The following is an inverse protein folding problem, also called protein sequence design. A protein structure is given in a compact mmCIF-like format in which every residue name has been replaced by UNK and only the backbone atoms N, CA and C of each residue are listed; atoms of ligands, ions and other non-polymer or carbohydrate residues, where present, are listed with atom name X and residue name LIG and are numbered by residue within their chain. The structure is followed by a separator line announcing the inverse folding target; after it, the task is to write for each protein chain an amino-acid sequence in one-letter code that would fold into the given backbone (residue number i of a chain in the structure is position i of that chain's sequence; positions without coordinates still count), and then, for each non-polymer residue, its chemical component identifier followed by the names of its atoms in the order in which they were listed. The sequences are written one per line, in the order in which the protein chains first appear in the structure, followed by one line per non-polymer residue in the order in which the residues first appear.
data_IF_962379575369
#
_entry.id   IF_962379575369
#
_cell.length_a   1.000
_cell.length_b   1.000
_cell.length_c   1.000
_cell.angle_alpha   90.00
_cell.angle_beta   90.00
_cell.angle_gamma   90.00
#
_symmetry.space_group_name_H-M   'P 1'
#
loop_
_entity.id
_entity.type
_entity.pdbx_description
1 polymer ?
#
# COMPACT_ATOMS: atom_id res chain seq x y z
N UNK A 1 -36.30 1.16 -6.93
CA UNK A 1 -35.31 -0.09 -6.81
C UNK A 1 -35.95 0.88 -4.75
N UNK A 2 -36.62 0.34 -4.37
CA UNK A 2 -36.89 1.04 -2.87
C UNK A 2 -37.18 0.43 -1.58
N UNK A 3 -36.83 -1.12 -1.95
CA UNK A 3 -37.11 -2.05 -0.90
C UNK A 3 -35.19 -2.43 -0.71
N UNK A 4 -34.97 -2.55 0.69
CA UNK A 4 -34.26 -3.35 1.53
C UNK A 4 -34.25 -4.69 1.19
N UNK A 5 -33.45 -5.23 0.52
CA UNK A 5 -33.68 -6.58 -0.18
C UNK A 5 -32.92 -7.78 1.01
N UNK A 6 -32.48 -6.99 1.96
CA UNK A 6 -31.42 -7.62 3.45
C UNK A 6 -32.18 -7.26 4.23
N UNK A 7 -32.92 -8.22 5.47
CA UNK A 7 -33.29 -7.90 6.40
C UNK A 7 -32.08 -8.25 7.78
N UNK A 8 -32.01 -7.24 8.52
CA UNK A 8 -30.89 -7.27 9.79
C UNK A 8 -31.97 -7.22 10.95
N UNK A 9 -31.34 -7.47 12.00
CA UNK A 9 -31.97 -7.42 12.95
C UNK A 9 -30.79 -5.89 13.26
N UNK A 10 -31.32 -5.38 14.73
CA UNK A 10 -30.53 -3.62 15.01
C UNK A 10 -29.15 -4.44 15.57
N UNK A 11 -28.99 -5.26 15.99
CA UNK A 11 -28.04 -6.03 16.41
C UNK A 11 -26.84 -6.06 15.86
N UNK A 12 -27.29 -7.14 14.81
CA UNK A 12 -26.35 -6.56 13.17
C UNK A 12 -26.17 -5.34 12.48
N UNK A 13 -27.36 -4.59 12.40
CA UNK A 13 -26.84 -3.56 11.57
C UNK A 13 -25.32 -2.77 12.44
N UNK A 14 -26.08 -2.66 13.91
CA UNK A 14 -24.80 -1.61 15.21
C UNK A 14 -23.36 -2.87 14.74
N UNK A 15 -23.44 -3.66 14.72
CA UNK A 15 -22.35 -4.79 14.53
C UNK A 15 -21.93 -4.21 13.14
N UNK A 16 -22.23 -4.58 11.76
CA UNK A 16 -22.15 -3.90 9.98
C UNK A 16 -21.58 -2.37 9.78
N UNK A 17 -22.12 -1.64 11.19
CA UNK A 17 -21.79 -0.42 11.20
C UNK A 17 -20.25 0.32 11.41
N UNK A 18 -19.88 -0.89 11.80
CA UNK A 18 -18.21 -0.77 12.28
C UNK A 18 -17.54 -1.09 10.82
N UNK A 19 -17.72 -2.22 10.19
CA UNK A 19 -17.41 -2.48 8.82
C UNK A 19 -18.15 -2.21 7.77
N UNK A 20 -19.00 -1.26 7.37
CA UNK A 20 -19.50 -0.85 5.95
C UNK A 20 -19.54 0.79 6.50
N UNK A 21 -19.48 1.34 5.42
CA UNK A 21 -19.92 3.12 5.90
C UNK A 21 -21.36 3.44 5.61
N UNK A 22 -22.34 2.25 5.42
CA UNK A 22 -23.61 2.38 5.09
C UNK A 22 -24.11 1.12 5.47
N UNK A 23 -25.11 0.36 6.36
CA UNK A 23 -25.95 -0.63 6.98
C UNK A 23 -27.14 -1.34 6.23
N UNK A 24 -27.89 0.23 5.29
CA UNK A 24 -28.89 0.05 4.89
C UNK A 24 -28.68 0.16 3.22
N UNK A 25 -28.46 1.40 2.90
CA UNK A 25 -28.23 2.17 1.57
C UNK A 25 -27.38 0.73 0.32
N UNK A 26 -27.92 1.22 -1.05
CA UNK A 26 -27.05 -0.03 -1.86
C UNK A 26 -25.76 0.23 -2.39
N UNK A 27 -25.23 1.75 -1.55
CA UNK A 27 -24.03 2.04 -1.96
C UNK A 27 -23.24 2.28 -0.90
N UNK A 28 -22.24 1.17 -0.52
CA UNK A 28 -21.40 1.54 1.18
C UNK A 28 -20.24 1.22 0.46
N UNK A 29 -18.81 1.40 1.67
CA UNK A 29 -17.45 0.70 1.22
C UNK A 29 -17.41 -0.08 2.64
N UNK A 30 -16.89 -0.98 2.28
CA UNK A 30 -15.82 -1.68 3.60
C UNK A 30 -14.45 -1.16 4.18
N UNK A 31 -14.84 -0.61 5.42
CA UNK A 31 -13.63 -0.37 6.28
C UNK A 31 -13.52 -1.49 7.13
N UNK A 32 -12.33 -0.56 7.90
CA UNK A 32 -11.98 -1.94 8.94
C UNK A 32 -11.45 -3.12 9.15
N UNK A 33 -11.98 -3.64 7.62
CA UNK A 33 -11.23 -5.09 7.52
C UNK A 33 -9.92 -5.55 7.22
N UNK A 34 -9.72 -6.60 7.17
CA UNK A 34 -7.96 -6.90 7.02
C UNK A 34 -7.99 -7.03 5.10
N UNK A 35 -7.25 -6.64 4.43
CA UNK A 35 -7.39 -6.57 2.84
C UNK A 35 -8.00 -8.04 2.72
N UNK A 36 -7.10 -9.33 3.11
CA UNK A 36 -7.68 -10.21 2.75
C UNK A 36 -9.04 -10.94 2.68
N UNK A 37 -9.23 -10.45 4.08
CA UNK A 37 -11.09 -10.41 4.34
C UNK A 37 -11.52 -9.86 3.44
N UNK A 38 -11.33 -8.67 2.77
CA UNK A 38 -11.76 -8.14 1.83
C UNK A 38 -11.86 -9.08 0.52
N UNK A 39 -10.89 -9.50 -0.28
CA UNK A 39 -10.71 -10.52 -1.44
C UNK A 39 -11.22 -11.67 -0.78
N UNK A 40 -11.45 -12.25 0.32
CA UNK A 40 -12.28 -13.79 0.55
C UNK A 40 -13.82 -13.38 0.45
N UNK A 41 -13.91 -12.16 1.06
CA UNK A 41 -15.40 -11.77 0.62
C UNK A 41 -15.88 -11.18 -0.51
N UNK A 42 -15.28 -10.40 -1.19
CA UNK A 42 -15.66 -10.31 -2.48
C UNK A 42 -15.44 -11.74 -3.33
N UNK A 43 -14.54 -12.64 -3.15
CA UNK A 43 -14.74 -13.91 -3.60
C UNK A 43 -15.48 -14.73 -3.20
N UNK A 44 -15.99 -14.80 -2.09
CA UNK A 44 -17.57 -15.27 -1.77
C UNK A 44 -18.82 -14.94 -2.47
N UNK A 45 -18.97 -13.44 -2.62
CA UNK A 45 -19.72 -12.34 -2.90
C UNK A 45 -20.19 -13.07 -4.18
N UNK A 46 -18.66 -13.03 -4.96
CA UNK A 46 -19.18 -13.37 -7.05
C UNK A 46 -20.00 -14.98 -6.93
N UNK A 47 -19.75 -15.52 -5.91
CA UNK A 47 -20.15 -17.05 -6.49
C UNK A 47 -21.57 -17.06 -5.25
N UNK A 48 -22.04 -16.07 -4.58
CA UNK A 48 -23.09 -16.58 -3.41
C UNK A 48 -24.91 -15.60 -4.16
N UNK A 49 -25.89 -16.11 -3.75
CA UNK A 49 -26.86 -15.02 -4.05
C UNK A 49 -27.17 -14.44 -3.39
N UNK A 50 -26.30 -14.49 -1.98
CA UNK A 50 -26.38 -13.46 -0.90
C UNK A 50 -26.28 -12.11 -1.06
N UNK A 51 -26.50 -10.56 -0.17
CA UNK A 51 -25.57 -9.31 -0.18
C UNK A 51 -24.41 -9.78 0.32
N UNK A 52 -23.64 -8.62 0.09
CA UNK A 52 -22.01 -8.60 0.59
C UNK A 52 -22.52 -8.47 2.46
N UNK A 53 -23.21 -7.72 2.88
CA UNK A 53 -23.15 -7.82 4.09
C UNK A 53 -23.73 -8.93 4.84
N UNK A 54 -24.78 -9.71 4.42
CA UNK A 54 -25.52 -11.04 5.10
C UNK A 54 -24.29 -11.43 4.65
N UNK A 55 -23.44 -11.98 3.90
CA UNK A 55 -22.35 -12.81 3.99
C UNK A 55 -20.93 -12.97 4.97
N UNK A 56 -20.84 -11.44 4.73
CA UNK A 56 -19.53 -10.79 6.12
C UNK A 56 -20.16 -11.46 6.97
N UNK A 57 -21.41 -11.11 7.64
CA UNK A 57 -22.00 -11.65 8.77
C UNK A 57 -21.89 -13.26 9.14
N UNK A 58 -22.62 -13.85 8.15
CA UNK A 58 -23.19 -15.32 8.38
C UNK A 58 -21.70 -16.20 8.21
N UNK A 59 -20.73 -15.97 7.04
CA UNK A 59 -19.39 -16.28 6.65
C UNK A 59 -18.46 -15.89 7.66
N UNK A 60 -18.42 -15.06 8.12
CA UNK A 60 -17.17 -14.46 8.45
C UNK A 60 -17.61 -14.02 9.81
N UNK A 61 -17.91 -13.35 10.73
CA UNK A 61 -18.54 -12.66 11.74
C UNK A 61 -18.61 -13.57 12.93
N UNK A 62 -20.01 -14.49 12.43
CA UNK A 62 -21.00 -15.50 13.50
C UNK A 62 -20.26 -16.92 13.01
N UNK A 63 -19.67 -17.25 12.08
CA UNK A 63 -18.99 -18.47 11.83
C UNK A 63 -17.64 -18.96 13.19
N UNK A 64 -18.17 -19.82 13.69
CA UNK A 64 -16.81 -20.32 14.49
C UNK A 64 -15.61 -19.99 15.00
N UNK A 65 -14.96 -19.09 13.76
CA UNK A 65 -14.27 -18.04 13.58
C UNK A 65 -14.12 -16.66 14.34
N UNK A 66 -15.07 -16.15 15.10
CA UNK A 66 -15.07 -14.80 15.39
C UNK A 66 -13.85 -14.40 16.23
N UNK A 67 -13.43 -15.36 16.72
CA UNK A 67 -11.49 -15.00 17.55
C UNK A 67 -10.47 -14.83 16.68
N UNK A 68 -10.28 -15.66 15.61
CA UNK A 68 -9.73 -15.29 14.82
C UNK A 68 -9.76 -14.36 13.67
N UNK A 69 -11.28 -13.39 13.58
CA UNK A 69 -11.69 -12.74 12.61
C UNK A 69 -11.13 -11.29 13.83
N UNK A 70 -11.49 -11.35 15.38
CA UNK A 70 -11.33 -10.15 15.83
C UNK A 70 -9.83 -10.41 16.07
N UNK A 71 -9.13 -11.16 16.41
CA UNK A 71 -7.49 -10.72 16.44
C UNK A 71 -6.69 -10.41 15.20
N UNK A 72 -7.35 -10.42 13.83
CA UNK A 72 -7.10 -10.17 12.81
C UNK A 72 -7.38 -8.74 12.34
N UNK A 73 -8.71 -8.33 12.76
CA UNK A 73 -9.57 -6.89 12.89
C UNK A 73 -8.78 -6.10 13.97
N UNK A 74 -7.84 -6.38 14.68
CA UNK A 74 -7.21 -5.45 15.60
C UNK A 74 -8.23 -5.54 16.95
N UNK A 75 -9.41 -6.06 17.29
CA UNK A 75 -10.40 -5.62 18.11
C UNK A 75 -10.27 -5.87 19.56
N UNK A 76 -8.80 -6.07 19.94
CA UNK A 76 -8.37 -6.38 21.42
C UNK A 76 -7.69 -5.01 21.82
N UNK A 77 -8.58 -4.06 22.51
CA UNK A 77 -7.76 -3.31 23.10
C UNK A 77 -8.52 -3.94 24.77
N UNK A 78 -7.41 -4.85 25.52
CA UNK A 78 -7.98 -5.24 26.45
C UNK A 78 -7.12 -6.13 26.94
N UNK A 79 -6.25 -6.34 27.88
CA UNK A 79 -5.36 -7.18 28.93
C UNK A 79 -4.90 -8.55 28.25
N UNK A 80 -3.37 -8.33 28.03
CA UNK A 80 -2.91 -9.84 27.83
C UNK A 80 -2.49 -9.85 29.15
N UNK A 81 -2.95 -10.62 29.62
CA UNK A 81 -3.06 -11.64 31.00
C UNK A 81 -3.40 -12.84 30.56
N UNK A 82 -3.00 -14.02 30.14
CA UNK A 82 -2.52 -15.58 30.14
C UNK A 82 -1.85 -15.91 29.49
N UNK A 83 -0.67 -16.07 29.04
CA UNK A 83 0.39 -17.37 29.14
C UNK A 83 -0.13 -18.31 27.68
N UNK A 84 0.91 -18.33 27.06
CA UNK A 84 1.30 -19.08 25.84
C UNK A 84 1.18 -20.12 25.56
N UNK A 85 -0.30 -20.72 25.43
CA UNK A 85 -1.11 -21.93 24.77
C UNK A 85 -2.01 -21.56 23.79
N UNK A 86 -3.18 -20.79 24.37
CA UNK A 86 -4.02 -20.16 23.43
C UNK A 86 -3.64 -19.35 22.30
N UNK A 87 -2.20 -18.76 22.26
CA UNK A 87 -1.84 -18.03 21.56
C UNK A 87 -1.25 -19.06 19.81
N UNK A 88 -0.61 -19.84 19.98
CA UNK A 88 -0.75 -20.75 19.39
C UNK A 88 -1.64 -21.37 18.21
N UNK A 89 -3.10 -21.86 18.86
CA UNK A 89 -4.29 -22.51 18.63
C UNK A 89 -4.85 -21.11 17.66
N UNK A 90 -4.56 -20.26 18.26
CA UNK A 90 -5.11 -19.03 17.51
C UNK A 90 -4.33 -18.63 16.18
N UNK A 91 -3.34 -18.49 16.28
CA UNK A 91 -2.18 -18.40 15.11
C UNK A 91 -2.58 -19.43 14.18
N UNK A 92 -2.94 -20.86 14.77
CA UNK A 92 -3.27 -21.92 14.05
C UNK A 92 -4.55 -21.93 12.99
N UNK A 93 -5.55 -21.32 13.93
CA UNK A 93 -7.03 -21.09 13.30
C UNK A 93 -7.00 -19.93 12.49
N UNK A 94 -6.28 -18.80 12.74
CA UNK A 94 -6.09 -17.80 11.95
C UNK A 94 -5.47 -18.46 10.58
N UNK A 95 -4.13 -19.20 10.58
CA UNK A 95 -3.53 -19.48 9.03
C UNK A 95 -4.17 -20.84 8.66
N UNK A 96 -4.74 -21.73 9.35
CA UNK A 96 -6.31 -22.49 8.79
C UNK A 96 -6.81 -21.58 7.74
N UNK A 97 -7.35 -20.58 8.42
CA UNK A 97 -8.33 -19.74 8.00
C UNK A 97 -8.18 -18.97 6.48
N UNK A 98 -6.96 -18.43 6.67
CA UNK A 98 -6.53 -17.83 5.73
C UNK A 98 -6.00 -19.10 4.52
N UNK A 99 -4.66 -20.21 4.82
CA UNK A 99 -4.92 -21.31 3.74
C UNK A 99 -6.40 -21.52 3.48
N UNK A 100 -7.38 -21.99 3.81
CA UNK A 100 -8.68 -22.20 3.14
C UNK A 100 -9.25 -20.84 2.32
N UNK A 101 -8.90 -19.79 2.18
CA UNK A 101 -9.22 -18.96 1.96
C UNK A 101 -8.48 -18.33 0.61
N UNK A 102 -7.37 -18.77 1.05
CA UNK A 102 -6.08 -19.19 -0.15
C UNK A 102 -6.27 -19.83 -1.53
N UNK A 103 -6.11 -21.18 -0.85
CA UNK A 103 -6.15 -22.44 -1.57
C UNK A 103 -7.58 -23.20 -2.26
N UNK A 104 -8.91 -22.29 -1.40
CA UNK A 104 -10.06 -22.83 -1.95
C UNK A 104 -10.33 -21.77 -3.41
N UNK A 105 -9.80 -21.41 -3.96
CA UNK A 105 -10.40 -20.30 -4.71
C UNK A 105 -9.73 -20.13 -6.08
N UNK A 106 -8.50 -20.63 -6.13
CA UNK A 106 -7.74 -20.47 -7.17
C UNK A 106 -7.97 -19.40 -8.11
N UNK A 107 -8.23 -18.15 -7.64
CA UNK A 107 -8.34 -16.80 -8.33
C UNK A 107 -7.88 -15.87 -8.52
N UNK A 108 -6.58 -15.53 -9.84
CA UNK A 108 -5.85 -14.81 -9.28
C UNK A 108 -6.23 -12.93 -8.99
N UNK A 109 -7.07 -12.75 -8.99
CA UNK A 109 -8.19 -12.13 -8.95
C UNK A 109 -8.28 -10.89 -7.07
N UNK A 110 -8.09 -12.60 -6.59
CA UNK A 110 -7.96 -12.26 -4.82
C UNK A 110 -7.05 -11.54 -4.70
N UNK A 111 -5.44 -11.85 -5.14
CA UNK A 111 -4.48 -11.61 -5.41
C UNK A 111 -4.12 -10.41 -5.35
N UNK A 112 -4.90 -9.81 -6.50
CA UNK A 112 -5.14 -8.29 -6.54
C UNK A 112 -5.73 -7.35 -5.67
N UNK A 113 -6.33 -7.73 -4.39
CA UNK A 113 -6.89 -7.44 -3.75
C UNK A 113 -6.00 -6.96 -2.33
N UNK A 114 -4.75 -7.61 -2.70
CA UNK A 114 -3.76 -7.23 -1.68
C UNK A 114 -2.44 -6.09 -1.73
N UNK A 115 -2.83 -5.37 -1.36
CA UNK A 115 -1.93 -4.34 -1.08
C UNK A 115 -0.60 -4.40 -0.49
N UNK A 116 0.66 -4.01 -1.64
CA UNK A 116 1.92 -4.15 -0.29
C UNK A 116 2.46 -2.77 -0.02
N UNK A 117 3.18 -2.15 0.86
CA UNK A 117 3.82 -0.70 0.57
C UNK A 117 4.96 -1.06 0.58
N UNK A 118 5.59 -0.35 -0.78
CA UNK A 118 7.42 -1.18 -1.18
C UNK A 118 7.97 0.83 -1.01
N UNK A 119 8.80 0.88 0.12
CA UNK A 119 9.92 1.58 0.05
C UNK A 119 11.14 1.18 -1.19
N UNK A 120 11.04 2.04 -1.85
CA UNK A 120 13.07 1.66 -2.80
C UNK A 120 13.58 2.43 -2.89
N UNK A 121 15.04 2.20 -2.55
CA UNK A 121 15.71 3.30 -2.19
C UNK A 121 17.04 2.96 -2.42
N UNK A 122 17.94 4.14 -3.27
CA UNK A 122 19.18 3.79 -4.26
C UNK A 122 19.01 3.18 -4.67
N UNK A 123 17.80 3.27 -5.73
CA UNK A 123 17.78 3.37 -7.44
C UNK A 123 18.21 4.66 -8.33
N UNK A 124 18.09 4.35 -9.87
CA UNK A 124 18.27 5.19 -10.67
C UNK A 124 16.95 5.96 -10.81
N UNK A 125 17.38 7.19 -11.41
CA UNK A 125 16.02 7.63 -11.45
C UNK A 125 15.42 6.85 -13.07
N UNK A 126 16.01 6.35 -14.08
CA UNK A 126 15.48 5.51 -15.27
C UNK A 126 14.77 3.92 -14.64
N UNK A 127 15.28 3.48 -13.56
CA UNK A 127 14.82 2.35 -12.61
C UNK A 127 13.23 2.88 -12.04
N UNK A 128 13.35 4.16 -11.46
CA UNK A 128 12.12 4.65 -10.97
C UNK A 128 11.10 4.71 -11.82
N UNK A 129 11.51 5.62 -12.60
CA UNK A 129 10.27 5.82 -14.13
C UNK A 129 9.78 4.82 -14.68
N UNK A 130 10.45 3.45 -14.73
CA UNK A 130 10.57 1.52 -15.12
C UNK A 130 9.44 1.58 -14.41
N UNK A 131 9.29 1.58 -12.99
CA UNK A 131 8.35 1.08 -12.36
C UNK A 131 6.91 2.04 -11.98
N UNK A 132 7.40 3.43 -12.06
CA UNK A 132 6.17 3.87 -11.76
C UNK A 132 4.95 3.77 -13.20
N UNK A 133 5.59 4.10 -14.59
CA UNK A 133 5.34 3.80 -15.81
C UNK A 133 4.55 2.46 -15.67
N UNK A 134 4.97 0.96 -15.87
CA UNK A 134 4.34 0.02 -15.08
C UNK A 134 3.35 -0.06 -14.42
N UNK A 135 2.83 1.09 -13.68
CA UNK A 135 1.57 1.38 -13.07
C UNK A 135 1.18 -0.07 -12.04
N UNK A 136 2.57 -0.25 -11.84
CA UNK A 136 2.60 -1.44 -10.85
C UNK A 136 1.90 -1.04 -9.38
N UNK A 137 0.47 -1.02 -8.99
CA UNK A 137 0.23 -0.52 -7.90
C UNK A 137 -0.23 1.05 -8.47
N UNK A 138 -1.36 1.51 -7.40
CA UNK A 138 -1.98 2.77 -7.85
C UNK A 138 -1.67 4.17 -7.72
N UNK A 139 -0.40 3.95 -6.81
CA UNK A 139 -0.23 5.72 -5.95
C UNK A 139 1.19 5.41 -5.84
N UNK A 140 2.49 5.75 -6.32
CA UNK A 140 3.72 5.83 -6.58
C UNK A 140 4.07 7.47 -5.57
N UNK A 141 4.53 7.62 -4.84
CA UNK A 141 5.28 8.66 -4.22
C UNK A 141 7.07 8.24 -4.37
N UNK A 142 7.21 9.74 -5.48
CA UNK A 142 8.97 9.94 -5.46
C UNK A 142 8.91 11.34 -4.89
N UNK A 143 10.61 11.01 -4.40
CA UNK A 143 11.31 12.31 -4.17
C UNK A 143 11.48 13.53 -4.92
N UNK A 144 10.60 14.49 -4.89
CA UNK A 144 10.41 15.89 -5.49
C UNK A 144 12.00 16.23 -5.98
N UNK A 145 12.35 16.43 -6.70
CA UNK A 145 13.41 17.36 -7.47
C UNK A 145 13.34 18.98 -7.67
N UNK A 146 12.05 19.29 -6.99
CA UNK A 146 11.71 20.71 -6.53
C UNK A 146 11.82 21.13 -5.47
N UNK A 147 12.17 20.06 -4.55
CA UNK A 147 12.04 20.38 -2.91
C UNK A 147 13.47 19.61 -2.52
N UNK A 148 14.05 18.71 -3.01
CA UNK A 148 15.48 17.97 -2.66
C UNK A 148 16.18 18.26 -3.87
N UNK A 149 17.45 18.77 -3.69
CA UNK A 149 18.53 18.23 -4.53
C UNK A 149 19.50 17.15 -4.59
N UNK A 150 20.08 16.41 -5.63
CA UNK A 150 20.36 15.36 -5.91
C UNK A 150 21.89 15.27 -5.99
N UNK A 151 22.76 16.70 -6.01
CA UNK A 151 24.22 16.81 -5.76
C UNK A 151 24.71 16.94 -4.12
N UNK A 152 24.18 15.92 -3.21
CA UNK A 152 25.19 15.35 -2.39
C UNK A 152 25.79 13.90 -2.95
N UNK A 153 26.85 14.06 -2.04
CA UNK A 153 28.09 13.44 -2.00
C UNK A 153 28.17 12.56 -0.76
N UNK A 154 28.17 11.02 -1.58
CA UNK A 154 28.19 9.97 -0.55
C UNK A 154 30.08 9.35 -0.30
N UNK A 155 30.59 9.83 0.83
CA UNK A 155 32.08 8.91 0.65
C UNK A 155 32.93 9.67 -0.20
N UNK A 156 32.43 10.78 -0.55
CA UNK A 156 33.63 12.20 -1.57
C UNK A 156 33.34 11.65 -3.13
N UNK A 157 31.51 10.65 -3.35
CA UNK A 157 31.24 10.83 -4.49
C UNK A 157 29.82 10.83 -5.09
N UNK A 158 29.32 11.25 -6.08
CA UNK A 158 28.02 11.38 -6.45
C UNK A 158 27.20 10.46 -6.95
N UNK A 159 25.91 10.52 -6.18
CA UNK A 159 25.03 9.16 -6.64
C UNK A 159 24.64 8.63 -7.77
N UNK A 160 25.51 8.00 -8.76
CA UNK A 160 25.03 7.55 -9.86
C UNK A 160 25.40 6.18 -9.83
N UNK A 161 24.54 5.48 -11.19
CA UNK A 161 24.19 3.91 -11.58
C UNK A 161 25.67 3.83 -12.46
N UNK A 162 26.76 3.04 -11.44
CA UNK A 162 27.83 2.95 -12.51
C UNK A 162 27.99 1.12 -13.22
N UNK A 163 27.27 1.05 -14.23
CA UNK A 163 26.80 -0.58 -14.94
C UNK A 163 28.15 -1.08 -15.23
N UNK A 164 28.02 -1.93 -14.61
CA UNK A 164 29.75 -2.95 -14.54
C UNK A 164 30.13 -3.14 -15.97
N UNK A 165 29.43 -3.39 -17.11
CA UNK A 165 30.01 -3.80 -18.22
C UNK A 165 30.20 -2.45 -19.37
N UNK A 166 30.57 -1.00 -18.99
CA UNK A 166 30.70 0.22 -18.95
C UNK A 166 31.78 0.32 -18.06
N UNK A 167 31.51 0.05 -16.76
CA UNK A 167 32.95 0.40 -15.87
C UNK A 167 34.05 -0.85 -16.14
N UNK A 168 33.85 -2.04 -16.86
CA UNK A 168 34.83 -2.31 -17.38
C UNK A 168 35.57 -2.61 -18.98
N UNK A 169 34.98 -1.47 -19.30
CA UNK A 169 34.93 -0.82 -20.89
C UNK A 169 36.04 0.10 -21.07
N UNK A 170 36.83 0.57 -21.77
CA UNK A 170 37.06 1.71 -22.49
C UNK A 170 36.66 2.86 -22.33
N UNK A 171 35.45 2.89 -21.77
CA UNK A 171 34.80 4.18 -21.87
C UNK A 171 34.21 4.64 -20.59
N UNK A 172 34.99 3.91 -19.36
CA UNK A 172 34.60 4.31 -17.93
C UNK A 172 35.11 5.57 -17.73
N UNK A 173 35.95 6.03 -17.80
CA UNK A 173 36.39 7.16 -17.17
C UNK A 173 35.89 8.24 -18.03
N UNK A 174 35.82 8.12 -19.14
CA UNK A 174 35.13 9.03 -20.11
C UNK A 174 33.55 9.30 -19.07
N UNK A 175 32.91 8.44 -18.82
CA UNK A 175 31.32 8.24 -17.81
C UNK A 175 31.37 8.68 -16.97
N UNK A 176 32.22 8.36 -16.20
CA UNK A 176 32.84 8.91 -14.61
C UNK A 176 32.77 10.21 -14.87
N UNK A 177 33.75 10.69 -15.38
CA UNK A 177 34.45 12.29 -15.25
C UNK A 177 32.70 13.21 -15.98
N UNK A 178 32.36 12.54 -17.25
CA UNK A 178 31.18 12.98 -17.54
C UNK A 178 30.28 13.34 -16.41
N UNK A 179 29.70 12.06 -16.09
CA UNK A 179 28.77 12.35 -14.71
C UNK A 179 29.20 13.23 -13.82
N UNK A 180 30.26 13.18 -13.33
CA UNK A 180 30.13 14.28 -11.94
C UNK A 180 30.60 15.48 -12.37
N UNK A 181 31.04 15.55 -14.16
CA UNK A 181 30.91 17.17 -14.37
C UNK A 181 29.65 17.94 -14.23
N UNK A 182 28.54 17.01 -14.93
CA UNK A 182 26.91 17.47 -14.52
C UNK A 182 26.87 17.78 -13.46
N UNK A 183 27.04 16.93 -12.49
CA UNK A 183 26.34 16.93 -11.28
C UNK A 183 27.11 18.40 -10.33
N UNK A 184 28.76 18.20 -10.92
CA UNK A 184 29.37 19.71 -10.46
C UNK A 184 28.37 20.85 -10.60
N UNK A 185 28.22 21.08 -12.03
CA UNK A 185 27.86 22.07 -13.00
C UNK A 185 26.21 22.33 -12.15
N UNK A 186 25.42 21.04 -11.71
CA UNK A 186 24.11 21.71 -11.53
C UNK A 186 24.03 21.59 -10.31
N UNK A 187 24.77 21.04 -9.00
CA UNK A 187 25.10 22.43 -7.86
C UNK A 187 25.33 23.63 -7.86
N UNK A 188 26.44 23.74 -9.28
CA UNK A 188 26.44 25.26 -9.19
C UNK A 188 25.23 26.06 -9.74
N UNK A 189 24.80 25.69 -10.90
CA UNK A 189 24.18 26.71 -11.33
C UNK A 189 22.39 26.46 -10.61
N UNK A 190 22.34 25.99 -9.55
CA UNK A 190 20.90 25.87 -8.79
C UNK A 190 20.65 26.96 -8.02
N UNK A 191 22.20 27.23 -6.91
CA UNK A 191 21.73 28.58 -6.69
C UNK A 191 21.14 29.76 -7.02
N UNK A 192 22.35 30.35 -8.30
CA UNK A 192 21.85 31.68 -9.08
C UNK A 192 20.90 31.49 -9.99
N UNK A 193 20.32 30.67 -10.34
CA UNK A 193 19.27 30.46 -11.03
C UNK A 193 18.12 30.74 -10.21
N UNK A 194 18.19 29.78 -8.84
CA UNK A 194 16.92 29.90 -7.73
C UNK A 194 16.71 31.61 -7.50
N UNK A 195 18.21 31.90 -7.19
CA UNK A 195 18.10 33.98 -6.71
C UNK A 195 17.02 34.02 -8.23
N UNK A 196 17.81 34.10 -9.26
CA UNK A 196 17.14 35.34 -10.42
C UNK A 196 15.63 34.63 -10.51
N UNK A 197 15.14 33.12 -10.39
CA UNK A 197 13.56 33.18 -10.20
C UNK A 197 13.05 33.54 -9.43
N UNK A 198 13.44 33.82 -8.20
CA UNK A 198 12.82 34.54 -7.21
C UNK A 198 12.60 36.01 -7.24
N UNK A 199 13.48 36.28 -8.33
CA UNK A 199 13.73 38.08 -8.20
C UNK A 199 12.61 38.25 -9.53
N UNK A 200 12.51 37.55 -10.44
CA UNK A 200 11.61 37.69 -11.75
C UNK A 200 9.99 36.91 -11.10
N UNK A 201 9.89 35.96 -10.37
CA UNK A 201 8.56 35.78 -10.04
C UNK A 201 8.45 35.90 -8.49
N UNK A 202 8.44 37.05 -7.61
CA UNK A 202 8.15 37.05 -6.35
C UNK A 202 7.35 36.19 -5.31
N UNK A 203 7.06 35.28 -4.70
CA UNK A 203 6.12 34.97 -4.01
C UNK A 203 5.18 36.04 -3.33
N UNK A 204 3.65 35.92 -3.31
CA UNK A 204 2.72 36.72 -3.33
C UNK A 204 2.90 36.22 -1.14
N UNK A 205 2.76 37.15 -0.75
CA UNK A 205 3.18 37.55 0.57
C UNK A 205 2.07 36.89 0.98
N UNK A 206 0.57 36.94 -0.03
CA UNK A 206 -0.83 36.47 1.00
C UNK A 206 -0.78 34.82 1.09
N UNK A 207 0.36 34.38 0.38
CA UNK A 207 0.07 32.88 -0.10
C UNK A 207 0.71 31.79 1.36
#
# INVERSE_FOLDING_TARGET
MLDDYEEHTDANLKLLSRFVTNTTGHIFCLRNLPEVIKGALFSRYSRSSLGLRTLLLKEFIFNDQEAAFARISGQKEGEYDNEGEDQSEAIKKAQNFYDRILDGYGDDSIGELGGAHLAIENVSMLAAKFIEDSRIGGSPLEKSTRYIYFDQKYEGEFLFYREPSLMASAYRDKYIDTCNHLFEVYGKLVPPLTEKMQQSFPRDPEV
#
